data_IF_362621668041
#
_entry.id   IF_362621668041
#
_cell.length_a   1.000
_cell.length_b   1.000
_cell.length_c   1.000
_cell.angle_alpha   90.00
_cell.angle_beta   90.00
_cell.angle_gamma   90.00
#
_symmetry.space_group_name_H-M   'P 1'
#
loop_
_entity.id
_entity.type
_entity.pdbx_description
1 polymer ?
#
# COMPACT_ATOMS: atom_id res chain seq x y z
N UNK A 1 -38.81 41.78 3.10
CA UNK A 1 -38.13 40.35 4.02
C UNK A 1 -36.59 39.73 3.86
N UNK A 2 -35.83 40.35 3.98
CA UNK A 2 -34.42 39.87 2.88
C UNK A 2 -34.06 38.34 4.03
N UNK A 3 -34.39 37.38 3.16
CA UNK A 3 -33.63 36.17 3.58
C UNK A 3 -32.08 35.90 3.35
N UNK A 4 -31.13 36.09 4.38
CA UNK A 4 -30.02 36.12 4.47
C UNK A 4 -29.79 34.31 4.39
N UNK A 5 -29.29 34.14 3.40
CA UNK A 5 -28.59 32.87 3.16
C UNK A 5 -27.53 32.66 3.90
N UNK A 6 -27.28 31.99 5.34
CA UNK A 6 -26.21 31.91 6.22
C UNK A 6 -25.18 31.10 5.57
N UNK A 7 -24.11 31.09 5.37
CA UNK A 7 -22.96 29.90 4.51
C UNK A 7 -22.58 28.97 5.35
N UNK A 8 -22.47 27.81 4.83
CA UNK A 8 -22.53 26.65 4.99
C UNK A 8 -20.95 26.54 5.86
N UNK A 9 -20.96 25.71 7.13
CA UNK A 9 -20.05 25.93 7.70
C UNK A 9 -18.80 25.13 7.22
N UNK A 10 -17.53 25.76 7.29
CA UNK A 10 -16.07 25.29 7.10
C UNK A 10 -15.76 23.71 6.83
N UNK A 11 -16.18 23.05 7.56
CA UNK A 11 -16.37 21.64 7.42
C UNK A 11 -17.18 21.25 6.51
N UNK A 12 -17.95 21.60 5.69
CA UNK A 12 -18.84 21.07 5.24
C UNK A 12 -18.05 21.33 3.57
N UNK A 13 -17.38 22.90 3.27
CA UNK A 13 -17.01 22.58 2.34
C UNK A 13 -15.22 22.04 1.90
N UNK A 14 -14.74 21.99 3.44
CA UNK A 14 -13.89 20.66 3.59
C UNK A 14 -13.97 19.58 2.74
N UNK A 15 -15.23 18.57 3.61
CA UNK A 15 -15.87 17.45 3.21
C UNK A 15 -15.82 17.57 1.36
N UNK A 16 -16.42 18.73 0.74
CA UNK A 16 -16.55 18.31 -0.65
C UNK A 16 -15.52 18.28 -1.00
N UNK A 17 -14.25 19.54 -0.91
CA UNK A 17 -13.57 19.24 -1.70
C UNK A 17 -12.32 18.21 -1.57
N UNK A 18 -12.48 17.22 -0.53
CA UNK A 18 -11.65 16.25 -0.48
C UNK A 18 -12.67 14.91 -0.99
N UNK A 19 -14.04 14.85 -1.47
CA UNK A 19 -14.91 14.25 -2.24
C UNK A 19 -14.17 13.90 -4.10
N UNK A 20 -13.37 13.44 -3.90
CA UNK A 20 -12.90 13.21 -5.38
C UNK A 20 -11.04 12.92 -5.73
N UNK A 21 -10.75 13.49 -4.31
CA UNK A 21 -9.05 13.10 -4.11
C UNK A 21 -8.84 11.55 -4.51
N UNK A 22 -7.80 11.39 -5.26
CA UNK A 22 -7.27 9.99 -5.57
C UNK A 22 -6.11 9.65 -4.59
N UNK A 23 -5.49 9.55 -3.76
CA UNK A 23 -4.67 9.55 -2.86
C UNK A 23 -3.32 8.38 -3.51
N UNK A 24 -2.01 8.59 -3.57
CA UNK A 24 -0.74 8.04 -4.50
C UNK A 24 -0.41 7.19 -2.69
N UNK A 25 -0.11 6.21 -2.96
CA UNK A 25 0.47 5.15 -2.16
C UNK A 25 1.86 4.06 -2.60
N UNK A 26 2.65 4.48 -2.18
CA UNK A 26 4.48 3.80 -2.32
C UNK A 26 4.39 2.69 -1.44
N UNK A 27 4.11 1.44 -1.83
CA UNK A 27 4.68 -0.01 -1.21
C UNK A 27 5.97 0.04 -1.23
N UNK A 28 6.96 -0.42 -0.69
CA UNK A 28 8.02 -0.52 -0.01
C UNK A 28 8.46 -1.55 0.44
N UNK A 29 9.68 -2.60 -0.28
CA UNK A 29 10.58 -3.89 0.17
C UNK A 29 11.46 -3.73 -0.46
N UNK A 30 12.56 -4.68 0.17
CA UNK A 30 13.76 -4.53 0.03
C UNK A 30 14.14 -4.88 -1.54
N UNK A 31 13.55 -5.71 -2.07
CA UNK A 31 14.39 -6.30 -3.65
C UNK A 31 12.81 -6.07 -4.48
N UNK A 32 11.54 -5.67 -4.06
CA UNK A 32 10.25 -5.16 -5.43
C UNK A 32 10.16 -6.39 -6.07
N UNK A 33 10.03 -7.61 -5.65
CA UNK A 33 9.72 -8.72 -6.90
C UNK A 33 8.56 -9.41 -5.86
N UNK A 34 8.63 -9.16 -4.98
CA UNK A 34 7.08 -10.29 -4.10
C UNK A 34 5.91 -9.13 -3.63
N UNK A 35 6.51 -8.71 -2.02
CA UNK A 35 5.61 -8.47 -1.42
C UNK A 35 4.95 -7.10 -1.84
N UNK A 36 5.95 -5.86 -2.48
CA UNK A 36 5.60 -4.90 -2.42
C UNK A 36 4.11 -4.98 -3.51
N UNK A 37 4.65 -5.67 -4.49
CA UNK A 37 4.09 -5.93 -5.96
C UNK A 37 2.59 -6.82 -5.59
N UNK A 38 2.62 -7.42 -4.73
CA UNK A 38 1.42 -7.65 -4.33
C UNK A 38 -0.20 -6.58 -3.89
N UNK A 39 0.94 -6.14 -2.76
CA UNK A 39 0.12 -4.94 -2.47
C UNK A 39 -0.24 -3.62 -3.43
N UNK A 40 0.79 -3.49 -4.60
CA UNK A 40 0.50 -2.36 -5.57
C UNK A 40 -0.97 -3.08 -6.18
N UNK A 41 -0.31 -4.41 -7.03
CA UNK A 41 -2.22 -4.77 -7.40
C UNK A 41 -3.28 -4.60 -6.13
N UNK A 42 -3.31 -5.52 -5.39
CA UNK A 42 -4.12 -5.11 -4.26
C UNK A 42 -5.07 -4.13 -4.09
N UNK A 43 -4.69 -3.06 -3.83
CA UNK A 43 -4.38 -1.82 -3.23
C UNK A 43 -5.27 -0.88 -4.56
N UNK A 44 -4.86 -1.24 -5.92
CA UNK A 44 -5.76 -0.40 -7.28
C UNK A 44 -6.59 -1.60 -7.78
N UNK A 45 -6.94 -2.28 -6.74
CA UNK A 45 -8.05 -3.03 -6.96
C UNK A 45 -9.16 -2.91 -6.06
N UNK A 46 -8.82 -2.74 -5.14
CA UNK A 46 -9.45 -2.54 -3.79
C UNK A 46 -9.95 -1.20 -3.30
N UNK A 47 -8.99 -0.05 -3.91
CA UNK A 47 -9.40 1.19 -3.73
C UNK A 47 -9.30 2.43 -5.02
N UNK A 48 -10.05 1.06 -6.05
CA UNK A 48 -10.23 2.12 -6.97
C UNK A 48 -11.05 3.21 -7.19
N UNK A 49 -10.74 3.97 -7.72
CA UNK A 49 -11.56 5.65 -7.82
C UNK A 49 -10.73 6.24 -6.60
N UNK A 50 -10.15 5.86 -5.18
CA UNK A 50 -9.75 6.73 -4.40
C UNK A 50 -8.58 6.23 -3.71
N UNK A 51 -7.82 5.55 -4.72
CA UNK A 51 -6.26 5.21 -4.65
C UNK A 51 -5.59 4.92 -5.98
N UNK A 52 -4.07 5.14 -5.58
CA UNK A 52 -3.30 4.77 -6.98
C UNK A 52 -2.28 4.21 -6.35
N UNK A 53 -2.08 3.00 -6.49
CA UNK A 53 -0.83 2.22 -6.00
C UNK A 53 0.29 2.23 -6.84
N UNK A 54 1.81 2.36 -6.07
CA UNK A 54 3.04 1.99 -6.90
C UNK A 54 3.46 1.23 -5.63
N UNK A 55 4.88 0.62 -6.36
CA UNK A 55 5.76 -0.43 -5.58
C UNK A 55 6.97 -0.08 -6.06
N UNK A 56 8.28 0.16 -4.88
CA UNK A 56 9.43 -0.02 -4.87
C UNK A 56 10.26 -0.62 -4.14
N UNK A 57 11.73 -0.50 -4.44
CA UNK A 57 12.53 -1.62 -3.46
C UNK A 57 13.77 -0.35 -3.60
N UNK A 58 14.95 -1.05 -2.49
CA UNK A 58 16.11 -0.03 -2.08
C UNK A 58 17.25 -0.81 -2.83
N UNK A 59 16.93 -2.17 -2.86
CA UNK A 59 17.38 -2.90 -3.54
C UNK A 59 16.93 -3.82 -4.88
N UNK A 60 16.34 -3.26 -5.97
CA UNK A 60 15.38 -4.09 -6.64
C UNK A 60 16.32 -5.16 -7.45
N UNK A 61 15.49 -6.37 -7.62
CA UNK A 61 15.78 -7.29 -7.98
C UNK A 61 15.66 -7.57 -9.91
N UNK A 62 15.40 -6.15 -10.32
CA UNK A 62 15.28 -6.30 -11.56
C UNK A 62 14.14 -7.09 -12.66
N UNK A 63 13.79 -8.01 -11.72
CA UNK A 63 12.03 -8.78 -12.25
C UNK A 63 11.37 -8.97 -10.59
N UNK A 64 10.10 -9.39 -11.49
CA UNK A 64 9.12 -9.77 -10.40
C UNK A 64 9.39 -11.11 -10.33
N UNK A 65 8.87 -11.70 -8.82
CA UNK A 65 8.79 -13.49 -8.96
C UNK A 65 7.83 -13.85 -9.00
N UNK A 66 8.07 -15.18 -9.98
CA UNK A 66 7.11 -15.76 -11.04
C UNK A 66 5.76 -16.21 -10.56
N UNK A 67 5.88 -16.42 -8.94
CA UNK A 67 5.17 -16.48 -8.13
C UNK A 67 4.02 -16.05 -7.65
N UNK A 68 4.82 -14.77 -7.66
CA UNK A 68 3.78 -13.49 -7.13
C UNK A 68 3.12 -13.37 -9.03
N UNK A 69 3.22 -13.27 -10.08
CA UNK A 69 2.64 -12.82 -10.84
C UNK A 69 1.41 -14.00 -10.93
N UNK A 70 1.83 -15.78 -10.57
CA UNK A 70 1.07 -16.43 -11.65
C UNK A 70 -0.03 -16.53 -9.85
N UNK A 71 0.41 -16.19 -8.71
CA UNK A 71 -0.51 -15.73 -7.97
C UNK A 71 -1.70 -14.83 -7.82
N UNK A 72 -1.15 -13.87 -8.79
CA UNK A 72 -2.50 -12.81 -9.13
C UNK A 72 -3.10 -13.00 -10.15
N UNK A 73 -2.87 -14.03 -11.19
CA UNK A 73 -3.36 -14.24 -12.12
C UNK A 73 -4.59 -15.30 -11.78
N UNK A 74 -4.14 -16.65 -11.04
CA UNK A 74 -5.25 -17.55 -10.11
C UNK A 74 -6.17 -16.38 -8.91
N UNK A 75 -6.00 -15.69 -8.75
CA UNK A 75 -6.69 -14.45 -8.05
C UNK A 75 -7.44 -13.91 -8.55
N UNK A 76 -7.30 -13.52 -9.98
CA UNK A 76 -8.02 -12.54 -11.04
C UNK A 76 -7.79 -11.17 -10.26
N UNK A 77 -6.48 -10.89 -9.89
CA UNK A 77 -6.36 -9.43 -9.72
C UNK A 77 -4.88 -9.23 -10.74
N UNK A 78 -4.77 -7.80 -11.43
CA UNK A 78 -4.10 -6.88 -11.87
C UNK A 78 -2.68 -7.87 -12.06
N UNK A 79 -2.00 -8.70 -13.38
CA UNK A 79 -0.82 -9.41 -12.99
C UNK A 79 0.20 -8.62 -13.95
N UNK A 80 -0.06 -7.90 -14.64
CA UNK A 80 0.64 -7.51 -16.04
C UNK A 80 1.06 -5.77 -15.91
N UNK A 81 2.15 -5.18 -16.70
CA UNK A 81 2.78 -4.35 -16.26
C UNK A 81 3.38 -3.78 -15.11
N UNK A 82 3.79 -5.00 -13.67
CA UNK A 82 4.65 -4.50 -12.97
C UNK A 82 5.84 -4.66 -13.23
N UNK A 83 7.20 -3.93 -12.86
CA UNK A 83 8.18 -4.05 -12.70
C UNK A 83 9.30 -4.16 -11.48
N UNK A 84 10.01 -4.44 -11.30
CA UNK A 84 11.00 -4.40 -10.09
C UNK A 84 11.80 -2.99 -10.58
N UNK A 85 11.70 -2.15 -9.20
CA UNK A 85 12.31 -0.76 -9.46
C UNK A 85 12.64 -0.05 -8.22
N UNK A 86 13.98 0.65 -8.50
CA UNK A 86 13.94 1.51 -7.20
C UNK A 86 13.68 2.38 -6.74
N UNK A 87 13.49 2.72 -5.53
CA UNK A 87 12.59 3.41 -4.85
C UNK A 87 12.90 5.16 -5.39
N UNK A 88 14.20 5.53 -5.98
CA UNK A 88 14.79 6.64 -6.17
C UNK A 88 14.08 7.00 -7.12
N UNK A 89 13.40 6.42 -8.12
CA UNK A 89 12.46 7.05 -8.99
C UNK A 89 11.45 7.87 -8.51
N UNK A 90 10.79 7.92 -7.12
CA UNK A 90 9.80 8.03 -6.88
C UNK A 90 10.45 9.56 -5.79
N UNK A 91 11.91 9.49 -5.56
CA UNK A 91 12.46 10.61 -4.93
C UNK A 91 12.47 11.64 -6.11
N UNK A 92 12.61 11.13 -7.34
CA UNK A 92 13.13 12.26 -8.44
C UNK A 92 12.53 13.08 -8.76
N UNK A 93 13.10 14.54 -9.39
CA UNK A 93 12.06 15.69 -10.38
C UNK A 93 11.19 14.79 -11.08
N UNK A 94 10.19 15.58 -11.12
CA UNK A 94 8.78 14.81 -11.62
C UNK A 94 7.76 13.83 -11.37
N UNK A 95 8.43 12.78 -10.33
CA UNK A 95 8.30 11.93 -10.00
C UNK A 95 6.34 12.40 -9.55
N UNK A 96 5.50 11.52 -9.23
CA UNK A 96 3.93 11.75 -8.69
C UNK A 96 4.09 12.05 -7.64
N UNK A 97 3.15 13.04 -6.75
CA UNK A 97 3.39 13.14 -5.64
C UNK A 97 2.68 11.88 -4.79
N UNK A 98 3.68 11.52 -3.30
CA UNK A 98 3.02 10.56 -2.56
C UNK A 98 2.56 10.95 -1.40
N UNK A 99 1.28 10.65 -1.02
CA UNK A 99 0.61 10.63 0.07
C UNK A 99 0.90 9.64 1.00
N UNK A 100 0.92 8.24 0.74
CA UNK A 100 1.81 7.21 1.69
C UNK A 100 2.79 6.47 1.57
N UNK A 101 3.69 6.57 2.45
CA UNK A 101 4.28 5.15 2.08
C UNK A 101 4.26 4.20 3.22
N UNK A 102 3.88 2.94 2.59
CA UNK A 102 3.87 1.69 3.73
C UNK A 102 4.95 0.32 3.39
N UNK A 103 6.15 0.60 4.32
CA UNK A 103 7.37 -0.28 4.59
C UNK A 103 6.48 -1.80 4.12
N UNK A 104 6.56 -3.04 3.23
CA UNK A 104 6.00 -4.41 4.09
C UNK A 104 7.20 -5.16 4.14
N UNK A 105 8.25 -5.04 4.22
CA UNK A 105 9.00 -5.74 4.82
C UNK A 105 10.23 -5.16 5.95
N UNK A 106 10.60 -5.97 6.80
CA UNK A 106 11.85 -5.24 7.86
C UNK A 106 12.29 -4.65 7.76
N UNK A 107 13.11 -5.26 6.70
CA UNK A 107 14.70 -4.95 6.29
C UNK A 107 14.36 -3.45 5.89
N UNK A 108 13.06 -3.06 4.85
CA UNK A 108 12.89 -1.67 4.14
C UNK A 108 12.68 -0.73 5.53
N UNK A 109 11.85 -1.23 6.62
CA UNK A 109 11.90 -0.62 7.60
C UNK A 109 12.91 0.14 8.32
N UNK A 110 13.79 -0.68 8.26
CA UNK A 110 15.30 0.00 8.83
C UNK A 110 15.95 0.50 8.04
N UNK A 111 15.78 0.60 7.01
CA UNK A 111 17.07 1.32 5.92
C UNK A 111 16.75 2.83 5.73
N UNK A 112 17.89 3.53 5.66
CA UNK A 112 18.03 5.00 5.41
C UNK A 112 16.56 5.31 4.54
N UNK A 113 15.94 5.37 4.36
CA UNK A 113 14.52 5.91 3.40
C UNK A 113 15.13 7.37 2.59
N UNK A 114 14.91 7.47 1.17
CA UNK A 114 15.34 8.90 0.53
C UNK A 114 14.21 9.91 1.46
N UNK A 115 14.23 10.95 1.13
CA UNK A 115 13.81 12.36 1.25
C UNK A 115 12.50 12.40 0.31
N UNK A 116 11.66 12.11 0.77
CA UNK A 116 10.22 12.01 -0.25
C UNK A 116 9.38 13.41 -0.52
N UNK A 117 9.53 13.91 -1.87
CA UNK A 117 9.04 15.16 -1.95
C UNK A 117 7.49 15.07 -0.99
N UNK A 118 6.89 16.32 -0.89
CA UNK A 118 5.84 16.52 -0.10
C UNK A 118 5.38 15.94 1.50
N UNK A 119 6.60 15.11 2.40
CA UNK A 119 6.49 14.60 3.23
C UNK A 119 4.95 13.70 3.50
N UNK A 120 5.55 12.50 2.74
CA UNK A 120 3.82 11.55 3.01
C UNK A 120 4.16 11.14 4.29
N UNK A 121 2.90 10.50 4.68
CA UNK A 121 2.60 9.77 5.92
C UNK A 121 3.43 8.65 5.82
N UNK A 122 4.11 8.39 6.83
CA UNK A 122 4.80 6.29 6.49
C UNK A 122 3.90 5.80 7.62
N UNK A 123 4.09 4.51 7.06
CA UNK A 123 3.60 3.38 7.97
C UNK A 123 4.72 2.01 7.62
N UNK A 124 4.38 1.31 8.26
CA UNK A 124 5.34 -0.39 8.94
C UNK A 124 3.88 -1.23 8.86
N UNK A 125 3.95 -2.12 7.58
CA UNK A 125 3.07 -3.45 7.58
C UNK A 125 3.76 -4.59 7.73
N UNK A 126 4.64 -5.36 8.12
CA UNK A 126 5.83 -6.19 8.06
C UNK A 126 5.00 -7.92 7.42
N UNK A 127 5.20 -8.22 6.46
CA UNK A 127 5.24 -9.21 5.82
C UNK A 127 6.11 -10.25 5.90
N UNK A 128 5.79 -11.85 6.58
CA UNK A 128 7.12 -12.32 6.04
C UNK A 128 7.41 -12.61 4.56
N UNK A 129 8.53 -13.05 4.36
CA UNK A 129 9.29 -13.14 3.06
C UNK A 129 8.36 -14.16 2.53
N UNK A 130 7.84 -14.35 1.69
CA UNK A 130 7.23 -15.68 0.80
C UNK A 130 8.72 -16.06 -0.07
N UNK A 131 9.04 -15.45 -0.91
CA UNK A 131 10.47 -15.57 -1.41
C UNK A 131 11.48 -16.51 -0.87
N UNK A 132 11.62 -16.24 0.57
CA UNK A 132 12.94 -16.66 1.46
C UNK A 132 12.41 -18.61 1.88
N UNK A 133 11.03 -18.67 1.38
CA UNK A 133 10.72 -20.00 1.49
C UNK A 133 11.02 -21.40 0.65
N UNK A 134 12.16 -21.79 1.90
CA UNK A 134 12.76 -22.76 0.90
C UNK A 134 11.74 -24.52 1.30
N UNK A 135 11.90 -25.28 0.00
CA UNK A 135 10.74 -26.65 0.00
C UNK A 135 10.54 -26.41 -0.98
N UNK A 136 9.78 -27.24 -1.50
CA UNK A 136 8.38 -27.66 -2.65
C UNK A 136 7.71 -26.40 -3.26
N UNK A 137 7.49 -26.91 -4.50
CA UNK A 137 6.63 -26.13 -5.19
C UNK A 137 5.57 -25.07 -4.42
N UNK A 138 4.58 -26.04 -3.89
CA UNK A 138 3.33 -26.38 -3.02
C UNK A 138 4.03 -25.56 -1.76
N UNK A 139 4.81 -25.34 -1.06
CA UNK A 139 4.96 -24.76 0.11
C UNK A 139 5.40 -23.37 0.02
N UNK A 140 6.19 -23.03 -1.08
CA UNK A 140 5.82 -21.46 -1.96
C UNK A 140 5.06 -21.00 -2.46
N UNK A 141 3.94 -21.56 -2.58
CA UNK A 141 2.20 -21.26 -3.39
C UNK A 141 2.15 -20.78 -2.03
N UNK A 142 1.81 -21.67 -0.65
CA UNK A 142 1.30 -22.06 0.47
C UNK A 142 1.56 -20.41 0.86
N UNK A 143 3.37 -20.21 1.30
CA UNK A 143 3.37 -19.21 1.25
C UNK A 143 2.87 -17.64 0.55
N UNK A 144 3.41 -17.63 -0.61
CA UNK A 144 3.08 -16.32 -1.24
C UNK A 144 0.78 -15.78 -1.03
N UNK A 145 0.42 -17.12 -0.67
CA UNK A 145 -1.01 -17.20 -0.79
C UNK A 145 -1.32 -16.40 0.65
N UNK A 146 -0.72 -16.77 1.74
CA UNK A 146 -0.06 -16.64 3.24
C UNK A 146 -0.26 -14.86 2.89
N UNK A 147 0.70 -14.63 2.44
CA UNK A 147 1.09 -12.82 2.07
C UNK A 147 0.20 -12.40 1.57
N UNK A 148 -0.20 -12.82 0.39
CA UNK A 148 -1.39 -11.86 0.05
C UNK A 148 -2.73 -11.73 0.62
N UNK A 149 -3.04 -13.04 1.24
CA UNK A 149 -4.35 -13.21 2.50
C UNK A 149 -3.79 -11.61 3.48
N UNK A 150 -2.67 -11.57 4.29
CA UNK A 150 -2.66 -10.63 5.21
C UNK A 150 -2.08 -9.63 4.72
N UNK A 151 -1.89 -8.89 3.25
CA UNK A 151 -1.66 -7.83 2.58
C UNK A 151 -2.96 -7.42 1.79
N UNK A 152 -4.21 -8.71 1.89
CA UNK A 152 -5.53 -7.96 1.24
C UNK A 152 -6.14 -7.81 2.80
N UNK A 153 -5.81 -8.43 3.68
CA UNK A 153 -6.89 -7.83 5.06
C UNK A 153 -6.67 -6.43 5.12
N UNK A 154 -4.82 -6.21 5.38
CA UNK A 154 -4.48 -4.83 5.66
C UNK A 154 -4.74 -3.68 4.59
N UNK A 155 -4.74 -3.95 3.45
CA UNK A 155 -5.65 -2.99 2.23
C UNK A 155 -6.43 -3.14 2.75
N UNK A 156 -7.68 -3.95 3.05
CA UNK A 156 -9.66 -3.55 2.77
C UNK A 156 -9.31 -2.60 4.29
N UNK A 157 -8.81 -2.70 5.44
CA UNK A 157 -8.89 -1.93 6.45
C UNK A 157 -8.52 -0.75 6.27
N UNK A 158 -7.56 -0.46 5.42
CA UNK A 158 -6.82 0.85 5.16
C UNK A 158 -8.00 1.72 4.05
N UNK A 159 -8.78 1.00 3.35
CA UNK A 159 -9.25 1.32 2.13
C UNK A 159 -11.06 1.45 2.60
N UNK A 160 -10.96 1.06 4.09
CA UNK A 160 -12.32 1.55 4.64
C UNK A 160 -12.36 2.89 5.66
N UNK A 161 -10.74 3.34 6.03
CA UNK A 161 -10.77 4.63 6.43
C UNK A 161 -11.06 5.86 5.67
N UNK A 162 -12.07 6.60 6.79
CA UNK A 162 -12.64 7.89 5.85
C UNK A 162 -11.34 9.11 6.41
N UNK A 163 -10.22 8.70 5.43
CA UNK A 163 -9.32 9.35 5.01
C UNK A 163 -9.07 11.38 5.40
N UNK A 164 -10.33 11.65 4.03
CA UNK A 164 -10.35 12.81 3.95
C UNK A 164 -11.32 14.32 5.21
N UNK A 165 -11.69 12.97 6.23
CA UNK A 165 -12.04 13.35 7.59
C UNK A 165 -11.37 13.28 8.88
N UNK A 166 -10.43 12.42 9.09
CA UNK A 166 -9.39 12.60 10.15
C UNK A 166 -8.76 13.00 10.12
N UNK A 167 -7.81 13.57 11.30
CA UNK A 167 -6.99 14.35 11.22
C UNK A 167 -5.75 13.46 11.16
N UNK A 168 -4.42 14.22 10.69
CA UNK A 168 -3.52 13.48 10.38
C UNK A 168 -2.71 12.61 11.79
N UNK A 169 -2.97 13.17 12.97
CA UNK A 169 -2.42 12.23 14.26
C UNK A 169 -3.43 11.23 14.12
N UNK A 170 -4.40 11.17 14.14
CA UNK A 170 -5.79 10.20 14.01
C UNK A 170 -5.19 9.25 12.64
N UNK A 171 -4.90 9.63 11.87
CA UNK A 171 -4.61 9.02 10.79
C UNK A 171 -3.74 7.87 11.36
N UNK A 172 -2.45 8.78 11.52
CA UNK A 172 -1.60 8.19 11.83
C UNK A 172 -1.46 6.67 12.55
N UNK A 173 -2.21 7.15 13.83
CA UNK A 173 -2.63 6.13 14.79
C UNK A 173 -3.17 4.79 13.75
N UNK A 174 -4.12 4.99 13.35
CA UNK A 174 -4.77 4.05 12.25
C UNK A 174 -4.19 3.32 11.76
N UNK A 175 -3.62 4.33 10.68
CA UNK A 175 -2.02 3.47 10.17
C UNK A 175 -1.09 2.14 10.72
N UNK A 176 -0.54 2.68 11.79
CA UNK A 176 0.52 2.08 12.79
C UNK A 176 -0.53 0.36 13.14
N UNK A 177 -1.75 0.98 13.52
CA UNK A 177 -2.63 -0.40 14.16
C UNK A 177 -3.17 -1.20 12.97
N UNK A 178 -3.12 -1.15 12.39
CA UNK A 178 -3.46 -1.39 10.67
C UNK A 178 -2.08 -2.58 10.35
N UNK A 179 -0.71 -2.06 10.60
CA UNK A 179 0.36 -2.86 10.26
C UNK A 179 0.30 -4.05 11.85
N UNK A 180 -0.02 -3.38 12.74
CA UNK A 180 0.16 -4.39 13.97
C UNK A 180 -1.35 -5.42 13.92
N UNK A 181 -2.01 -5.39 12.83
CA UNK A 181 -3.13 -6.38 12.78
C UNK A 181 -2.59 -8.05 12.49
N UNK A 182 -2.88 -8.88 13.59
CA UNK A 182 -2.41 -10.31 13.63
C UNK A 182 -3.63 -10.65 12.43
N UNK A 183 -2.96 -11.55 11.81
CA UNK A 183 -4.30 -12.20 10.76
C UNK A 183 -4.49 -13.88 11.17
N UNK A 184 -5.41 -13.99 11.78
CA UNK A 184 -5.43 -15.40 11.95
C UNK A 184 -5.49 -16.07 11.38
N UNK A 185 -4.45 -16.88 11.27
CA UNK A 185 -4.59 -18.06 10.07
C UNK A 185 -3.93 -19.01 10.38
N UNK A 186 -5.02 -19.00 11.81
CA UNK A 186 -5.10 -20.67 12.44
C UNK A 186 -6.49 -21.18 12.04
N UNK A 187 -6.73 -21.73 11.24
CA UNK A 187 -8.01 -22.67 10.92
C UNK A 187 -8.91 -22.56 9.54
N UNK A 188 -7.90 -23.64 9.25
CA UNK A 188 -8.65 -24.48 7.96
C UNK A 188 -7.69 -25.70 7.48
#
# INVERSE_FOLDING_TARGET
MLHTRSAPPTSFLLRKMNAGRTYNVLFLCTGNSARSILAESLLNTLGKGRFHAFSAGSFPKGQVHPLAIDLLKRTNLPSEGFRSKSWDEFAAPGAPPIDFVITVCDNAAGEVCPVWPGRPMTSHWGIADPAAVEGTDAEKAIAFRKALMELETRVKLFTSLPIGSLDSMTLQARLRQIGRTATNTESA
#
